data_IF_451019847119
#
_entry.id   IF_451019847119
#
_cell.length_a   1.000
_cell.length_b   1.000
_cell.length_c   1.000
_cell.angle_alpha   90.00
_cell.angle_beta   90.00
_cell.angle_gamma   90.00
#
_symmetry.space_group_name_H-M   'P 1'
#
loop_
_entity.id
_entity.type
_entity.pdbx_description
1 polymer ?
#
# COMPACT_ATOMS: atom_id res chain seq x y z
N UNK A 1 12.93 -11.31 9.77
CA UNK A 1 12.03 -9.96 10.49
C UNK A 1 11.11 -10.33 10.86
N UNK A 2 11.24 -10.23 12.31
CA UNK A 2 10.12 -10.58 13.59
C UNK A 2 8.99 -9.16 13.73
N UNK A 3 7.98 -10.14 13.78
CA UNK A 3 6.74 -9.21 13.99
C UNK A 3 6.77 -7.86 14.91
N UNK A 4 7.86 -7.55 15.51
CA UNK A 4 7.94 -6.44 16.89
C UNK A 4 8.29 -5.48 15.51
N UNK A 5 9.40 -5.62 14.66
CA UNK A 5 10.50 -4.80 14.00
C UNK A 5 9.09 -4.08 13.05
N UNK A 6 8.02 -4.59 12.70
CA UNK A 6 7.45 -4.11 11.63
C UNK A 6 6.23 -3.00 11.70
N UNK A 7 6.26 -3.29 12.79
CA UNK A 7 5.47 -2.39 14.01
C UNK A 7 5.66 -1.41 14.26
N UNK A 8 7.06 -0.98 14.39
CA UNK A 8 8.16 -0.45 15.04
C UNK A 8 8.94 0.72 13.93
N UNK A 9 8.48 -0.03 12.49
CA UNK A 9 9.22 0.49 11.16
C UNK A 9 8.66 1.15 10.63
N UNK A 10 7.18 0.38 10.20
CA UNK A 10 6.11 1.01 9.52
C UNK A 10 4.99 0.93 9.61
N UNK A 11 4.51 1.19 11.33
CA UNK A 11 3.21 1.16 12.28
C UNK A 11 2.18 -0.02 11.52
N UNK A 12 2.71 -1.02 10.60
CA UNK A 12 1.80 -1.80 10.02
C UNK A 12 1.58 -3.05 10.92
N UNK A 13 0.73 -3.70 11.15
CA UNK A 13 0.78 -5.14 11.77
C UNK A 13 1.16 -5.89 10.07
N UNK A 14 1.26 -7.42 11.28
CA UNK A 14 1.69 -8.27 9.93
C UNK A 14 1.03 -8.52 8.53
N UNK A 15 -0.43 -8.54 9.13
CA UNK A 15 -1.44 -8.91 7.95
C UNK A 15 -1.60 -7.24 6.74
N UNK A 16 -1.25 -6.46 7.31
CA UNK A 16 -1.06 -5.35 6.26
C UNK A 16 0.50 -5.16 5.35
N UNK A 17 1.26 -5.98 5.19
CA UNK A 17 2.34 -6.47 4.51
C UNK A 17 1.73 -6.52 3.43
N UNK A 18 0.43 -7.63 3.45
CA UNK A 18 0.34 -8.38 2.12
C UNK A 18 -0.65 -7.29 1.42
N UNK A 19 -1.08 -6.45 2.16
CA UNK A 19 -1.79 -5.27 1.14
C UNK A 19 -1.24 -4.02 0.78
N UNK A 20 0.06 -3.76 1.49
CA UNK A 20 1.26 -3.34 0.96
C UNK A 20 2.28 -4.03 -0.64
N UNK A 21 2.08 -5.59 -0.25
CA UNK A 21 2.73 -6.11 -1.51
C UNK A 21 1.76 -5.85 -2.48
N UNK A 22 0.41 -6.34 -2.50
CA UNK A 22 -0.81 -6.06 -3.08
C UNK A 22 -0.60 -4.43 -3.99
N UNK A 23 -0.48 -3.70 -3.36
CA UNK A 23 0.13 -2.30 -4.44
C UNK A 23 1.25 -2.28 -4.72
N UNK A 24 2.36 -2.45 -4.02
CA UNK A 24 3.86 -2.31 -4.35
C UNK A 24 4.07 -3.40 -5.41
N UNK A 25 3.42 -4.58 -5.34
CA UNK A 25 4.08 -5.88 -6.11
C UNK A 25 5.25 -6.27 -5.41
N UNK A 26 5.59 -7.51 -5.67
CA UNK A 26 6.79 -8.15 -4.88
C UNK A 26 7.31 -9.50 -6.21
N UNK A 27 8.09 -8.88 -6.80
CA UNK A 27 8.77 -9.88 -8.02
C UNK A 27 9.31 -10.73 -7.40
N UNK A 28 9.96 -11.66 -6.25
CA UNK A 28 10.06 -12.92 -6.35
C UNK A 28 8.96 -13.46 -5.81
N UNK A 29 7.83 -13.26 -5.49
CA UNK A 29 6.48 -13.82 -5.48
C UNK A 29 5.60 -13.75 -6.76
N UNK A 30 6.44 -13.25 -7.52
CA UNK A 30 5.28 -12.80 -9.24
C UNK A 30 4.49 -11.87 -8.91
N UNK A 31 4.11 -11.17 -8.12
CA UNK A 31 3.13 -10.06 -7.80
C UNK A 31 2.99 -9.09 -8.46
N UNK A 32 2.02 -8.89 -9.56
CA UNK A 32 2.39 -7.49 -10.20
C UNK A 32 1.49 -6.39 -9.21
N UNK A 33 2.27 -5.18 -8.81
CA UNK A 33 1.95 -3.97 -8.14
C UNK A 33 1.08 -2.79 -9.51
N UNK A 34 0.73 -1.90 -8.51
CA UNK A 34 0.36 -0.95 -9.01
C UNK A 34 1.32 -0.06 -9.73
N UNK A 35 1.86 0.42 -10.99
CA UNK A 35 2.48 1.11 -11.79
C UNK A 35 2.97 2.08 -11.16
N UNK A 36 3.79 2.49 -11.23
CA UNK A 36 4.79 3.66 -10.08
C UNK A 36 4.08 4.15 -9.14
N UNK A 37 3.54 2.78 -7.74
CA UNK A 37 3.75 2.90 -6.75
C UNK A 37 4.58 1.64 -6.19
N UNK A 38 5.40 2.21 -4.95
CA UNK A 38 6.44 1.32 -4.76
C UNK A 38 6.14 1.27 -2.96
N UNK A 39 7.00 0.34 -2.45
CA UNK A 39 6.44 -0.10 -0.89
C UNK A 39 6.56 1.03 0.07
N UNK A 40 7.38 2.07 -0.08
CA UNK A 40 7.06 3.26 0.94
C UNK A 40 5.79 4.14 0.63
N UNK A 41 5.29 4.22 -0.74
CA UNK A 41 3.93 4.64 -0.99
C UNK A 41 2.75 3.72 -0.26
N UNK A 42 3.26 2.30 -0.70
CA UNK A 42 2.04 1.70 -0.33
C UNK A 42 2.05 1.44 0.77
N UNK A 43 3.16 1.19 1.94
CA UNK A 43 2.96 1.34 3.39
C UNK A 43 2.42 2.90 4.16
N UNK A 44 2.17 3.57 3.29
CA UNK A 44 1.72 4.91 4.10
C UNK A 44 0.50 5.01 3.67
N UNK A 45 -0.03 4.42 2.23
CA UNK A 45 -1.39 4.33 2.07
C UNK A 45 -2.04 3.16 2.84
N UNK A 46 -1.37 2.31 2.98
CA UNK A 46 -2.02 1.04 3.79
C UNK A 46 -1.97 1.12 5.67
N UNK A 47 -1.31 1.93 6.06
CA UNK A 47 -1.13 2.45 7.39
C UNK A 47 -2.51 3.41 7.10
N UNK A 48 -2.73 4.09 6.60
CA UNK A 48 -3.95 5.31 6.22
C UNK A 48 -5.29 4.87 6.39
N UNK A 49 -5.24 3.77 5.64
CA UNK A 49 -6.59 3.29 5.01
C UNK A 49 -6.86 1.43 5.34
N UNK A 50 -6.09 1.04 6.29
CA UNK A 50 -5.85 0.06 6.56
C UNK A 50 -5.77 -1.04 5.84
N UNK A 51 -6.88 -1.26 4.57
CA UNK A 51 -6.73 -2.42 3.80
C UNK A 51 -6.68 -1.60 2.00
N UNK A 52 -6.33 -2.36 1.31
CA UNK A 52 -6.78 -2.09 -0.44
C UNK A 52 -7.80 -1.70 -0.61
N UNK A 53 -8.85 -2.65 -0.48
CA UNK A 53 -10.46 -1.86 -0.36
C UNK A 53 -10.33 -0.76 0.18
N UNK A 54 -10.47 -0.48 1.52
CA UNK A 54 -10.07 0.63 2.27
C UNK A 54 -9.34 2.12 1.11
N UNK A 55 -8.61 1.67 1.06
CA UNK A 55 -8.24 2.97 -0.07
C UNK A 55 -9.00 2.86 -0.73
N UNK A 56 -9.50 2.14 -1.86
CA UNK A 56 -10.20 2.31 -3.16
C UNK A 56 -11.87 3.13 -2.37
N UNK A 57 -12.33 2.74 -1.56
CA UNK A 57 -13.69 2.99 -0.95
C UNK A 57 -13.57 4.56 -0.42
N UNK A 58 -12.16 5.01 -0.13
CA UNK A 58 -11.95 6.12 0.16
C UNK A 58 -11.03 7.02 -0.51
N UNK A 59 -10.82 6.72 -2.26
CA UNK A 59 -9.68 6.56 -2.74
C UNK A 59 -10.17 8.66 -3.07
N UNK A 60 -11.26 8.97 -3.67
CA UNK A 60 -11.71 10.28 -3.81
C UNK A 60 -11.70 11.28 -2.03
N UNK A 61 -11.94 11.13 -1.30
CA UNK A 61 -11.45 11.62 0.02
C UNK A 61 -10.48 11.51 0.54
N UNK A 62 -9.49 11.04 0.03
CA UNK A 62 -8.13 11.03 0.64
C UNK A 62 -7.50 12.50 -0.21
N UNK A 63 -7.04 13.11 0.69
CA UNK A 63 -5.76 14.14 0.19
C UNK A 63 -4.67 13.38 -0.06
N UNK A 64 -4.94 12.76 -1.01
CA UNK A 64 -3.94 12.20 -2.23
C UNK A 64 -2.91 13.03 -3.53
N UNK A 65 -2.13 13.33 -3.87
CA UNK A 65 -1.90 14.13 -4.88
C UNK A 65 -2.37 13.25 -6.62
N UNK A 66 -2.75 14.30 -7.31
CA UNK A 66 -3.34 13.90 -8.26
C UNK A 66 -2.16 12.88 -9.21
N UNK A 67 -1.17 13.12 -8.99
CA UNK A 67 -0.40 11.50 -10.14
C UNK A 67 -0.50 10.44 -9.16
N UNK A 68 -1.01 10.45 -7.55
CA UNK A 68 -0.91 8.78 -7.32
C UNK A 68 -2.48 8.66 -7.41
N UNK A 69 -3.31 9.50 -7.27
CA UNK A 69 -4.97 9.17 -7.33
C UNK A 69 -4.75 8.21 -9.16
N UNK A 70 -4.21 8.72 -9.98
CA UNK A 70 -4.11 8.70 -11.20
C UNK A 70 -3.87 7.31 -11.68
N UNK A 71 -2.42 6.99 -10.63
CA UNK A 71 -1.62 5.53 -11.09
C UNK A 71 -1.90 4.47 -10.12
N UNK A 72 -3.32 4.74 -9.08
CA UNK A 72 -3.88 3.49 -8.54
C UNK A 72 -5.62 3.86 -9.15
N UNK A 73 -6.12 4.57 -9.69
CA UNK A 73 -7.08 4.51 -10.51
C UNK A 73 -7.11 3.87 -12.25
N UNK A 74 -5.67 3.45 -12.74
CA UNK A 74 -5.13 2.85 -14.07
C UNK A 74 -4.11 1.50 -13.89
N UNK A 75 -4.00 1.23 -12.48
CA UNK A 75 -3.08 0.00 -12.53
C UNK A 75 -3.89 -1.15 -11.75
#
# INVERSE_FOLDING_TARGET
NTPETIREKFGLVPGQLIEVKALAGDPSDNIPGVFGIGEKTAVKLIAETGTVDGLYQNLDSLTLSDGVKNKLKNG
#
